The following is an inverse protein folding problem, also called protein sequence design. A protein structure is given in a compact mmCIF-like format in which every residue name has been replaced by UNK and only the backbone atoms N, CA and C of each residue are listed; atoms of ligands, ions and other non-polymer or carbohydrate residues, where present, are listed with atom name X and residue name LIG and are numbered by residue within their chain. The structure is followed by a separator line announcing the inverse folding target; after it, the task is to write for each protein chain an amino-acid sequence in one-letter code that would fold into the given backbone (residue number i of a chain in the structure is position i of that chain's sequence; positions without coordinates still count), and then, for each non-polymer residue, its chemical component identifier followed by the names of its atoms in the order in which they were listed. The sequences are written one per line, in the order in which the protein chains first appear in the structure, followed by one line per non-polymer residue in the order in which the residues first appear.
data_IF_051055725089
#
_entry.id   IF_051055725089
#
_cell.length_a   1.000
_cell.length_b   1.000
_cell.length_c   1.000
_cell.angle_alpha   90.00
_cell.angle_beta   90.00
_cell.angle_gamma   90.00
#
_symmetry.space_group_name_H-M   'P 1'
#
loop_
_entity.id
_entity.type
_entity.pdbx_description
1 polymer ?
#
# COMPACT_ATOMS: atom_id res chain seq x y z
N UNK A 1 5.11 -1.52 -3.65
CA UNK A 1 4.39 -2.16 -4.89
C UNK A 1 4.65 -3.51 -5.16
N UNK A 2 3.81 -4.51 -5.81
CA UNK A 2 4.47 -5.54 -6.38
C UNK A 2 4.16 -5.84 -8.20
N UNK A 3 5.17 -6.21 -8.68
CA UNK A 3 4.42 -7.09 -9.60
C UNK A 3 4.80 -8.93 -10.29
N UNK A 4 3.33 -9.69 -10.02
CA UNK A 4 3.60 -10.97 -9.66
C UNK A 4 3.47 -11.13 -11.23
N UNK A 5 5.00 -11.37 -11.90
CA UNK A 5 4.45 -12.44 -13.21
C UNK A 5 3.78 -14.19 -12.98
N UNK A 6 4.42 -14.40 -11.55
CA UNK A 6 4.30 -15.98 -11.40
C UNK A 6 2.15 -16.12 -11.31
N UNK A 7 1.92 -14.72 -10.36
CA UNK A 7 0.38 -15.02 -10.69
C UNK A 7 -0.39 -14.06 -11.45
N UNK A 8 0.01 -12.99 -12.59
CA UNK A 8 -0.43 -11.89 -13.16
C UNK A 8 -0.92 -11.06 -13.00
N UNK A 9 -0.61 -10.05 -11.62
CA UNK A 9 -1.34 -9.16 -10.81
C UNK A 9 -0.13 -7.94 -10.83
N UNK A 10 -0.49 -6.71 -10.44
CA UNK A 10 0.28 -5.56 -10.13
C UNK A 10 -0.76 -4.98 -8.98
N UNK A 11 -0.37 -5.22 -7.49
CA UNK A 11 -0.73 -4.52 -6.84
C UNK A 11 -0.01 -3.01 -6.73
N UNK A 12 -0.86 -1.86 -6.79
CA UNK A 12 -0.36 -0.49 -6.71
C UNK A 12 -0.53 -0.15 -4.62
N UNK A 13 0.75 -0.41 -4.39
CA UNK A 13 0.36 0.57 -2.82
C UNK A 13 0.02 2.16 -3.09
N UNK A 14 -1.27 1.97 -2.21
CA UNK A 14 -1.57 3.60 -1.61
C UNK A 14 -1.37 3.62 -0.30
N UNK A 15 -1.25 4.79 -0.01
CA UNK A 15 -0.77 5.41 1.45
C UNK A 15 -1.71 4.96 2.66
N UNK A 16 -1.39 4.44 4.05
CA UNK A 16 -2.04 4.34 5.04
C UNK A 16 -3.13 3.13 4.77
N UNK A 17 -2.97 2.61 4.15
CA UNK A 17 -3.93 1.23 3.10
C UNK A 17 -3.54 0.06 3.61
N UNK A 18 -2.81 -0.99 4.64
CA UNK A 18 -1.98 -1.85 5.38
C UNK A 18 -1.14 -2.37 3.81
N UNK A 19 -0.67 -1.44 3.34
CA UNK A 19 0.33 -1.67 1.68
C UNK A 19 1.36 -2.86 2.13
N UNK A 20 2.19 -2.38 3.34
CA UNK A 20 3.55 -2.75 3.64
C UNK A 20 2.91 -4.03 4.32
N UNK A 21 1.76 -4.34 5.07
CA UNK A 21 1.57 -5.50 5.19
C UNK A 21 0.70 -6.71 4.16
N UNK A 22 0.14 -6.13 3.73
CA UNK A 22 -0.12 -6.76 1.80
C UNK A 22 1.20 -7.05 1.30
N UNK A 23 2.05 -6.79 1.35
CA UNK A 23 3.69 -6.97 1.01
C UNK A 23 3.99 -7.87 1.35
N UNK A 24 4.35 -7.92 2.93
CA UNK A 24 4.80 -8.21 3.67
C UNK A 24 3.93 -10.27 3.30
N UNK A 25 3.14 -10.38 3.69
CA UNK A 25 2.50 -11.50 3.50
C UNK A 25 2.24 -12.57 1.94
N UNK A 26 2.23 -10.95 1.13
CA UNK A 26 1.94 -11.66 -0.57
C UNK A 26 3.52 -12.17 -1.10
N UNK A 27 4.66 -11.48 -0.58
CA UNK A 27 5.84 -11.99 -0.18
C UNK A 27 6.61 -13.57 0.00
N UNK A 28 5.72 -14.29 0.90
CA UNK A 28 6.13 -15.77 0.92
C UNK A 28 5.41 -16.16 -0.59
N UNK A 29 4.30 -16.19 -1.58
CA UNK A 29 4.01 -16.21 -2.74
C UNK A 29 4.64 -16.07 -4.12
N UNK A 30 5.22 -14.87 -3.72
CA UNK A 30 6.17 -14.66 -5.25
C UNK A 30 7.22 -15.54 -5.66
N UNK A 31 7.25 -15.30 -6.90
CA UNK A 31 8.18 -16.28 -8.01
C UNK A 31 9.75 -15.39 -7.79
N UNK A 32 10.62 -16.08 -8.29
CA UNK A 32 11.73 -15.73 -8.70
C UNK A 32 12.08 -14.53 -9.48
N UNK A 33 11.19 -13.73 -10.54
CA UNK A 33 10.84 -13.24 -11.44
C UNK A 33 10.07 -11.82 -10.93
N UNK A 34 9.22 -11.64 -10.36
CA UNK A 34 8.77 -10.95 -9.51
C UNK A 34 9.27 -9.79 -9.03
N UNK A 35 8.76 -8.73 -8.96
CA UNK A 35 9.25 -7.48 -8.47
C UNK A 35 8.26 -7.09 -7.18
N UNK A 36 9.27 -7.15 -6.75
CA UNK A 36 8.87 -6.24 -5.12
C UNK A 36 9.44 -4.85 -4.47
N UNK A 37 8.92 -4.17 -4.08
CA UNK A 37 9.59 -2.70 -3.58
C UNK A 37 10.57 -2.63 -2.48
N UNK A 38 11.78 -1.94 -2.60
CA UNK A 38 12.90 -2.29 -1.70
C UNK A 38 12.12 -2.28 -0.23
N UNK A 39 11.41 -1.54 0.31
CA UNK A 39 10.99 -1.03 1.93
C UNK A 39 10.54 -2.44 2.18
N UNK A 40 9.62 -2.44 1.43
CA UNK A 40 8.78 -4.21 1.63
C UNK A 40 9.86 -5.16 1.51
N UNK A 41 10.71 -5.29 1.09
CA UNK A 41 12.09 -6.28 0.70
C UNK A 41 12.90 -6.32 2.29
N UNK A 42 13.44 -4.86 2.73
CA UNK A 42 13.79 -4.57 4.19
C UNK A 42 12.93 -4.93 5.03
N UNK A 43 11.60 -4.64 5.34
CA UNK A 43 11.17 -5.05 6.36
C UNK A 43 10.79 -7.17 6.28
N UNK A 44 10.36 -7.29 5.42
CA UNK A 44 10.43 -9.15 5.04
C UNK A 44 11.69 -9.55 5.71
N UNK A 45 13.05 -8.97 4.96
CA UNK A 45 14.17 -9.55 5.69
C UNK A 45 14.62 -9.19 7.48
N UNK A 46 14.06 -7.98 7.74
CA UNK A 46 14.39 -7.63 8.94
C UNK A 46 13.82 -8.65 9.86
N UNK A 47 12.29 -8.96 9.51
CA UNK A 47 11.66 -9.79 10.38
C UNK A 47 11.99 -11.52 10.00
N UNK A 48 12.32 -12.11 9.30
CA UNK A 48 12.78 -13.37 9.06
C UNK A 48 13.88 -13.32 9.82
N UNK A 49 14.90 -12.71 9.58
CA UNK A 49 16.19 -12.81 10.57
C UNK A 49 16.06 -13.15 12.09
N UNK A 50 14.40 -13.32 12.37
CA UNK A 50 14.56 -13.48 13.80
C UNK A 50 13.22 -14.86 14.09
N UNK A 51 13.11 -15.46 12.76
CA UNK A 51 11.55 -16.75 12.88
C UNK A 51 12.00 -17.40 12.11
N UNK A 52 12.76 -17.52 10.84
CA UNK A 52 12.86 -18.38 9.90
C UNK A 52 14.24 -18.82 8.76
N UNK A 53 14.70 -20.16 9.34
CA UNK A 53 16.25 -19.99 8.68
C UNK A 53 16.12 -20.70 7.07
N UNK A 54 15.06 -21.32 7.49
CA UNK A 54 14.42 -22.00 6.06
C UNK A 54 14.45 -21.05 4.23
N UNK A 55 13.64 -19.67 5.31
CA UNK A 55 13.43 -19.14 4.23
C UNK A 55 14.05 -17.94 3.56
N UNK A 56 14.78 -17.62 4.95
CA UNK A 56 16.28 -16.98 4.29
C UNK A 56 17.09 -17.63 3.63
N UNK A 57 17.17 -19.02 3.48
CA UNK A 57 18.02 -19.65 2.68
C UNK A 57 17.53 -19.68 1.65
N UNK A 58 16.90 -19.81 1.18
CA UNK A 58 15.51 -19.60 0.17
C UNK A 58 15.77 -18.40 -0.96
N UNK A 59 15.52 -17.39 -0.21
CA UNK A 59 15.99 -15.97 -0.81
C UNK A 59 17.05 -15.52 -1.38
N UNK A 60 18.28 -16.36 -0.27
CA UNK A 60 19.80 -16.30 -1.01
C UNK A 60 19.92 -17.39 -1.69
N UNK A 61 19.50 -18.24 -2.06
CA UNK A 61 19.78 -18.94 -3.46
C UNK A 61 19.00 -18.64 -4.95
N UNK A 62 18.02 -17.81 -4.66
CA UNK A 62 17.29 -16.72 -5.66
C UNK A 62 18.60 -15.54 -6.21
N UNK A 63 19.05 -15.84 -5.63
CA UNK A 63 20.28 -14.55 -5.73
C UNK A 63 19.07 -12.76 -5.78
N UNK A 64 18.09 -12.99 -5.14
CA UNK A 64 17.43 -11.89 -5.12
C UNK A 64 17.87 -10.57 -5.42
N UNK A 65 19.11 -10.79 -4.12
CA UNK A 65 20.02 -9.10 -4.54
C UNK A 65 20.38 -8.45 -5.78
N UNK A 66 21.31 -9.20 -6.59
CA UNK A 66 21.15 -9.05 -8.30
C UNK A 66 19.79 -8.36 -9.07
N UNK A 67 18.67 -9.39 -8.82
CA UNK A 67 18.11 -8.70 -10.09
C UNK A 67 16.70 -7.90 -9.33
N UNK A 68 16.53 -7.70 -8.34
CA UNK A 68 15.68 -6.55 -7.64
C UNK A 68 16.65 -5.60 -7.78
N UNK A 69 18.03 -5.69 -7.42
CA UNK A 69 18.48 -3.93 -7.77
C UNK A 69 18.57 -3.40 -8.79
N UNK A 70 18.05 -4.15 -10.23
CA UNK A 70 18.14 -3.79 -11.90
C UNK A 70 16.74 -3.33 -12.22
N UNK A 71 15.78 -3.95 -10.98
CA UNK A 71 14.43 -3.00 -11.78
C UNK A 71 13.98 -2.71 -10.20
N UNK A 72 14.40 -2.31 -8.73
CA UNK A 72 14.13 -1.93 -7.63
C UNK A 72 14.33 -0.29 -7.92
N UNK A 73 15.45 0.20 -9.23
CA UNK A 73 15.84 1.90 -9.44
C UNK A 73 14.49 1.84 -10.21
N UNK A 74 14.15 1.30 -11.04
CA UNK A 74 12.60 2.29 -11.59
C UNK A 74 11.15 2.27 -10.64
N UNK A 75 11.28 1.57 -9.76
CA UNK A 75 9.96 1.73 -8.79
C UNK A 75 10.24 2.13 -7.62
N UNK A 76 9.77 3.08 -6.81
CA UNK A 76 9.30 3.29 -5.03
C UNK A 76 7.98 2.64 -4.58
N UNK A 77 8.11 2.75 -3.61
CA UNK A 77 6.72 1.88 -2.79
C UNK A 77 5.72 2.31 -3.31
N UNK A 78 5.82 3.75 -3.36
CA UNK A 78 4.23 4.30 -4.05
C UNK A 78 4.09 4.66 -5.35
N UNK A 79 4.57 3.94 -6.56
CA UNK A 79 5.00 4.45 -7.95
C UNK A 79 3.17 4.62 -8.24
N UNK A 80 3.12 5.45 -9.45
CA UNK A 80 1.76 5.44 -9.67
C UNK A 80 1.37 4.51 -10.98
N UNK A 81 -0.02 4.08 -10.78
CA UNK A 81 -0.31 2.84 -12.09
C UNK A 81 0.19 3.36 -13.47
N UNK A 82 0.18 4.91 -13.57
CA UNK A 82 0.45 5.04 -14.65
C UNK A 82 1.94 5.05 -15.13
N UNK A 83 3.01 5.10 -14.40
CA UNK A 83 4.21 5.72 -14.50
C UNK A 83 4.58 3.79 -14.40
N UNK A 84 4.23 2.72 -13.88
CA UNK A 84 4.59 1.39 -13.80
C UNK A 84 4.16 0.98 -15.42
N UNK A 85 3.04 1.52 -16.39
CA UNK A 85 2.43 1.44 -17.42
C UNK A 85 3.65 1.72 -18.37
N UNK A 86 3.98 2.66 -18.29
CA UNK A 86 5.23 3.25 -18.73
C UNK A 86 6.33 2.62 -18.91
N UNK A 87 6.73 1.50 -17.68
CA UNK A 87 8.29 0.82 -17.42
C UNK A 87 8.24 -0.81 -17.68
N UNK A 88 6.77 -0.78 -17.93
CA UNK A 88 7.00 -2.52 -18.11
C UNK A 88 6.08 -2.45 -19.86
N UNK A 89 6.17 -3.46 -20.15
CA UNK A 89 5.58 -3.85 -21.65
C UNK A 89 4.21 -3.77 -21.48
N UNK A 90 3.86 -3.70 -23.01
CA UNK A 90 2.17 -3.22 -22.94
C UNK A 90 1.50 -4.68 -23.06
N UNK A 91 1.73 -5.75 -23.11
CA UNK A 91 0.97 -7.14 -22.57
C UNK A 91 1.20 -7.24 -21.52
N UNK A 92 2.25 -7.08 -20.44
CA UNK A 92 2.31 -7.13 -18.95
C UNK A 92 1.39 -6.39 -18.48
N UNK A 93 1.23 -4.99 -18.81
CA UNK A 93 0.30 -3.93 -18.12
C UNK A 93 -1.02 -4.62 -18.57
N UNK A 94 -1.53 -4.79 -19.63
CA UNK A 94 -3.24 -5.17 -20.43
C UNK A 94 -3.28 -6.53 -19.82
N UNK A 95 -2.41 -7.74 -19.55
CA UNK A 95 -3.21 -8.57 -19.63
C UNK A 95 -2.70 -9.13 -17.34
N UNK A 96 -2.19 -8.15 -17.10
CA UNK A 96 -2.20 -8.47 -15.62
C UNK A 96 -3.12 -7.58 -14.69
N UNK A 97 -4.02 -8.53 -14.06
CA UNK A 97 -4.50 -7.78 -13.21
C UNK A 97 -4.29 -6.33 -11.86
N UNK A 98 -4.63 -5.39 -12.28
CA UNK A 98 -4.14 -4.47 -11.33
C UNK A 98 -5.44 -4.05 -9.94
N UNK A 99 -4.72 -3.88 -9.03
CA UNK A 99 -5.83 -3.46 -8.00
C UNK A 99 -5.00 -2.92 -7.13
N UNK A 100 -5.88 -1.87 -6.17
CA UNK A 100 -4.86 -1.23 -5.05
C UNK A 100 -5.81 -1.40 -4.15
N UNK A 101 -5.87 -0.49 -2.79
CA UNK A 101 -6.72 -0.47 -1.18
C UNK A 101 -6.95 0.91 -1.17
N UNK A 102 -8.37 1.63 -0.87
CA UNK A 102 -8.48 2.81 -0.40
C UNK A 102 -8.62 2.52 0.76
N UNK A 103 -9.40 3.49 1.72
CA UNK A 103 -9.70 3.48 3.15
C UNK A 103 -10.25 4.66 3.09
N UNK A 104 -11.88 4.75 4.34
CA UNK A 104 -12.72 5.69 5.02
C UNK A 104 -11.77 6.89 4.85
N UNK A 105 -12.31 8.09 4.32
CA UNK A 105 -11.35 9.38 4.21
C UNK A 105 -11.05 10.04 5.80
N UNK A 106 -11.81 9.90 6.86
CA UNK A 106 -11.42 10.23 7.76
C UNK A 106 -10.27 9.19 8.51
N UNK A 107 -10.59 8.18 8.76
CA UNK A 107 -9.71 7.22 9.36
C UNK A 107 -8.46 6.65 8.30
N UNK A 108 -7.99 6.98 7.70
CA UNK A 108 -7.23 7.57 6.05
C UNK A 108 -6.34 8.72 7.38
N UNK A 109 -7.08 9.79 7.30
CA UNK A 109 -6.37 10.98 7.36
C UNK A 109 -6.08 11.29 9.12
N UNK A 110 -6.76 10.62 9.42
CA UNK A 110 -5.97 9.92 11.24
C UNK A 110 -4.75 9.11 11.34
N UNK A 111 -5.25 7.92 10.31
CA UNK A 111 -3.68 6.61 9.93
C UNK A 111 -2.20 7.93 9.69
N UNK A 112 -2.55 8.73 8.89
CA UNK A 112 -1.51 9.14 8.11
C UNK A 112 -0.88 11.04 9.07
N UNK A 113 -2.12 11.28 9.71
CA UNK A 113 -1.53 12.23 11.04
C UNK A 113 -0.70 12.00 11.64
N UNK A 114 -1.05 10.75 12.67
CA UNK A 114 0.43 9.87 13.11
C UNK A 114 1.22 9.63 12.96
N UNK A 115 1.00 8.82 11.04
CA UNK A 115 2.18 8.59 11.09
C UNK A 115 3.25 9.99 10.71
N UNK A 116 2.52 10.99 10.25
CA UNK A 116 3.42 12.08 10.48
C UNK A 116 3.64 12.45 11.57
N UNK A 117 3.28 12.58 12.81
CA UNK A 117 3.52 12.92 13.83
C UNK A 117 4.40 12.33 14.40
N UNK A 118 4.62 10.89 14.50
CA UNK A 118 5.14 10.17 15.17
C UNK A 118 6.38 9.11 14.57
N UNK A 119 6.60 9.40 13.54
CA UNK A 119 7.77 9.03 12.35
C UNK A 119 9.16 9.83 12.99
N UNK A 120 10.23 8.88 13.00
CA UNK A 120 11.55 8.61 13.63
C UNK A 120 11.93 10.36 13.26
N UNK A 121 11.93 10.35 11.99
CA UNK A 121 12.33 11.72 10.65
C UNK A 121 11.07 12.64 11.02
N UNK A 122 10.15 12.91 11.99
CA UNK A 122 9.77 13.89 12.02
C UNK A 122 10.13 15.18 13.02
N UNK A 123 10.36 16.44 12.19
CA UNK A 123 10.60 17.76 12.89
C UNK A 123 9.74 17.86 14.20
N UNK A 124 10.75 18.85 14.97
CA UNK A 124 9.64 19.10 16.33
C UNK A 124 8.20 19.63 15.56
N UNK A 125 8.54 20.71 15.02
CA UNK A 125 7.36 21.02 14.44
C UNK A 125 5.99 20.48 13.85
N UNK A 126 6.43 18.81 13.45
CA UNK A 126 5.64 17.86 13.26
C UNK A 126 4.71 17.67 14.81
N UNK A 127 5.98 17.00 15.23
CA UNK A 127 5.56 16.57 16.67
C UNK A 127 4.99 16.69 17.26
N UNK A 128 4.87 18.14 17.78
CA UNK A 128 3.67 19.20 18.43
C UNK A 128 2.25 19.58 17.69
N UNK A 129 2.62 19.15 16.62
CA UNK A 129 1.12 19.69 15.56
C UNK A 129 0.06 19.27 16.10
N UNK A 130 -0.83 19.51 16.44
CA UNK A 130 -2.20 19.17 16.66
C UNK A 130 -3.08 18.95 15.79
N UNK A 131 -4.29 18.00 15.82
CA UNK A 131 -4.86 17.44 15.12
C UNK A 131 -5.91 18.59 14.38
N UNK A 132 -5.97 19.87 15.38
CA UNK A 132 -6.75 20.71 14.71
C UNK A 132 -5.70 21.57 13.07
N UNK A 133 -4.42 21.81 13.94
CA UNK A 133 -3.54 22.09 12.99
C UNK A 133 -3.31 21.58 11.68
N UNK A 134 -3.35 20.06 11.79
CA UNK A 134 -3.22 18.79 10.76
C UNK A 134 -4.28 19.36 9.71
N UNK A 135 -5.65 19.67 10.34
CA UNK A 135 -6.42 19.66 9.18
C UNK A 135 -6.67 20.76 8.40
N UNK A 136 -6.54 21.91 9.53
CA UNK A 136 -6.78 23.32 8.69
C UNK A 136 -5.50 23.45 7.89
N UNK A 137 -4.08 22.78 7.63
CA UNK A 137 -3.42 22.32 6.49
C UNK A 137 -3.84 21.78 5.16
N UNK A 138 -4.97 20.81 5.13
CA UNK A 138 -5.55 20.08 4.09
C UNK A 138 -4.51 19.79 3.33
N UNK A 139 -3.75 19.22 3.49
CA UNK A 139 -2.39 18.03 3.43
C UNK A 139 -2.69 16.50 3.41
N UNK A 140 -4.13 15.83 3.20
CA UNK A 140 -4.53 14.72 3.38
C UNK A 140 -4.14 13.47 2.69
N UNK A 141 -3.57 12.23 2.54
CA UNK A 141 -3.32 11.22 1.66
C UNK A 141 -4.12 10.67 1.01
N UNK A 142 -4.29 11.84 -0.51
CA UNK A 142 -5.33 11.85 -1.47
C UNK A 142 -4.56 10.90 -2.53
N UNK A 143 -4.87 9.71 -2.95
CA UNK A 143 -4.33 8.76 -3.68
C UNK A 143 -4.83 8.51 -4.93
N UNK A 144 -5.91 9.16 -5.19
CA UNK A 144 -6.43 9.06 -6.34
C UNK A 144 -5.93 8.86 -7.70
N UNK A 145 -4.39 9.59 -7.72
CA UNK A 145 -3.38 10.03 -8.91
C UNK A 145 -2.74 8.51 -8.69
N UNK A 146 -2.71 7.41 -7.91
CA UNK A 146 -1.75 6.28 -7.59
C UNK A 146 -2.60 5.02 -8.73
N UNK A 147 -3.88 5.48 -9.19
CA UNK A 147 -4.40 4.46 -9.42
C UNK A 147 -5.41 4.81 -10.79
N UNK A 148 -5.30 6.50 -11.21
CA UNK A 148 -6.16 7.00 -12.22
C UNK A 148 -5.11 7.46 -12.74
N UNK A 149 -5.90 7.85 -14.66
CA UNK A 149 -5.05 8.59 -15.05
C UNK A 149 -6.21 9.96 -16.00
N UNK A 150 -5.72 11.12 -15.22
CA UNK A 150 -6.93 12.23 -14.88
C UNK A 150 -8.01 12.20 -14.32
N UNK A 151 -9.21 11.78 -14.96
CA UNK A 151 -10.11 10.99 -14.38
C UNK A 151 -11.12 9.90 -14.47
N UNK A 152 -10.07 9.07 -14.89
CA UNK A 152 -10.29 7.98 -15.47
C UNK A 152 -9.31 6.49 -14.52
N UNK A 153 -10.45 5.75 -14.13
CA UNK A 153 -9.66 4.56 -13.42
C UNK A 153 -9.07 3.66 -14.36
N UNK A 154 -7.67 3.18 -13.78
CA UNK A 154 -6.57 2.66 -14.75
C UNK A 154 -6.23 1.08 -14.21
N UNK A 155 -7.03 1.07 -13.18
CA UNK A 155 -6.68 -0.71 -12.02
C UNK A 155 -8.30 -1.06 -12.40
N UNK A 156 -8.00 -2.54 -12.31
CA UNK A 156 -9.25 -3.29 -12.32
C UNK A 156 -10.23 -3.54 -11.03
N UNK A 157 -9.86 -3.20 -9.82
CA UNK A 157 -10.29 -3.28 -8.58
C UNK A 157 -9.29 -2.44 -7.95
N UNK A 158 -10.59 -1.70 -6.69
CA UNK A 158 -9.74 -0.79 -5.86
C UNK A 158 -11.10 -1.85 -4.30
N UNK A 159 -9.64 -2.20 -3.15
CA UNK A 159 -10.36 -3.00 -2.24
C UNK A 159 -10.46 -2.43 -0.93
N UNK A 160 -11.29 -2.07 -0.22
CA UNK A 160 -12.05 -1.12 0.66
C UNK A 160 -10.79 -2.23 1.90
N UNK A 161 -10.46 -0.69 2.50
CA UNK A 161 -9.24 -1.53 3.60
C UNK A 161 -10.13 -2.03 4.38
N UNK A 162 -11.64 -1.83 4.75
CA UNK A 162 -12.72 -2.21 5.88
C UNK A 162 -12.83 -3.24 5.77
N UNK A 163 -12.97 -3.91 4.70
CA UNK A 163 -12.96 -5.42 4.30
C UNK A 163 -11.50 -6.00 4.06
N UNK A 164 -10.41 -5.68 4.17
CA UNK A 164 -8.94 -6.03 3.69
C UNK A 164 -8.91 -8.25 4.05
N UNK A 165 -9.64 -8.20 5.01
CA UNK A 165 -9.07 -9.44 5.52
C UNK A 165 -10.33 -10.17 5.06
N UNK A 166 -11.13 -9.72 4.19
CA UNK A 166 -12.58 -10.85 3.80
C UNK A 166 -12.03 -10.67 1.82
N UNK A 167 -11.87 -9.36 1.34
CA UNK A 167 -11.99 -9.38 0.06
C UNK A 167 -10.43 -9.55 -0.38
N UNK A 168 -9.59 -9.38 0.17
CA UNK A 168 -8.00 -9.69 -0.66
C UNK A 168 -7.82 -10.95 -0.73
N UNK A 169 -8.29 -11.77 0.50
CA UNK A 169 -8.16 -13.65 0.13
C UNK A 169 -9.07 -13.82 -1.02
N UNK A 170 -10.43 -13.62 -1.07
CA UNK A 170 -11.12 -13.89 -2.07
C UNK A 170 -10.50 -13.59 -3.36
N UNK A 171 -10.02 -11.81 -3.21
CA UNK A 171 -9.29 -11.98 -4.97
C UNK A 171 -8.12 -12.86 -5.15
N UNK A 172 -7.21 -12.90 -4.31
CA UNK A 172 -5.90 -13.59 -4.02
C UNK A 172 -6.31 -14.94 -4.86
N UNK A 173 -7.48 -15.77 -4.30
CA UNK A 173 -7.82 -17.13 -4.61
C UNK A 173 -8.39 -17.36 -6.45
N UNK A 174 -8.82 -15.84 -6.54
CA UNK A 174 -9.21 -16.10 -7.97
C UNK A 174 -7.91 -15.47 -8.99
N UNK A 175 -6.95 -15.34 -8.31
CA UNK A 175 -5.81 -15.49 -9.32
C UNK A 175 -5.04 -16.33 -8.60
N UNK A 176 -5.06 -17.72 -8.44
CA UNK A 176 -4.47 -18.49 -8.41
C UNK A 176 -3.76 -18.73 -7.05
N UNK A 177 -3.72 -18.06 -6.08
CA UNK A 177 -3.10 -17.55 -4.55
C UNK A 177 -4.11 -18.27 -3.24
N UNK A 178 -3.73 -19.70 -3.35
CA UNK A 178 -4.32 -20.59 -2.56
C UNK A 178 -3.51 -20.72 -1.03
N UNK A 179 -4.72 -20.71 -0.06
CA UNK A 179 -4.48 -20.56 1.36
C UNK A 179 -3.44 -19.36 2.38
N UNK A 180 -4.20 -17.93 1.30
CA UNK A 180 -3.33 -16.57 1.68
C UNK A 180 -4.37 -16.08 2.98
N UNK A 181 -3.46 -15.98 4.02
CA UNK A 181 -3.98 -15.52 5.27
C UNK A 181 -3.60 -14.10 5.44
N UNK A 182 -4.29 -13.14 5.76
CA UNK A 182 -3.49 -11.99 5.88
C UNK A 182 -3.48 -11.77 7.54
N UNK A 183 -2.41 -11.55 7.52
CA UNK A 183 -1.34 -11.53 9.00
C UNK A 183 -1.08 -10.37 9.52
N UNK A 184 -1.99 -10.07 10.36
CA UNK A 184 -1.41 -8.39 10.75
C UNK A 184 -0.40 -8.09 11.56
N UNK A 185 0.20 -7.50 10.78
CA UNK A 185 1.60 -6.97 11.38
C UNK A 185 1.66 -6.07 12.92
N UNK A 186 2.01 -6.41 13.59
CA UNK A 186 2.04 -5.77 15.18
C UNK A 186 2.74 -4.38 14.72
N UNK A 187 2.83 -3.77 14.07
CA UNK A 187 2.92 -2.96 13.92
C UNK A 187 2.34 -1.16 13.95
N UNK A 188 1.36 -1.51 14.67
CA UNK A 188 0.30 0.20 14.73
C UNK A 188 1.55 1.09 15.56
N UNK A 189 2.95 0.73 15.54
CA UNK A 189 3.68 1.93 16.26
C UNK A 189 3.47 3.35 16.10
N UNK A 190 2.59 3.51 15.45
CA UNK A 190 2.11 5.27 15.15
C UNK A 190 0.89 5.69 15.78
N UNK A 191 -0.01 4.89 16.08
CA UNK A 191 -1.08 5.37 16.27
C UNK A 191 -1.12 5.12 17.75
N UNK A 192 -1.72 6.80 18.28
CA UNK A 192 -1.99 7.17 19.62
C UNK A 192 -3.79 6.98 19.57
N UNK A 193 -4.35 7.61 20.95
CA UNK A 193 -5.52 7.95 21.20
C UNK A 193 -6.44 8.66 19.75
N UNK A 194 -7.34 7.64 19.39
CA UNK A 194 -8.06 8.96 17.89
C UNK A 194 -8.63 9.94 18.63
N UNK A 195 -8.08 11.16 17.72
CA UNK A 195 -9.10 12.63 18.18
C UNK A 195 -10.37 12.51 17.81
N UNK A 196 -10.74 13.19 18.70
CA UNK A 196 -12.69 13.72 18.29
C UNK A 196 -12.40 14.14 16.96
N UNK A 197 -13.16 13.98 16.27
CA UNK A 197 -13.46 14.84 14.60
C UNK A 197 -14.62 15.49 14.75
N UNK A 198 -14.60 16.58 14.46
CA UNK A 198 -16.03 17.10 14.20
C UNK A 198 -16.69 17.34 12.98
N UNK A 199 -17.83 17.81 13.03
CA UNK A 199 -18.59 17.26 11.65
C UNK A 199 -18.13 18.32 10.53
N UNK A 200 -17.57 19.61 10.82
CA UNK A 200 -16.82 20.76 10.16
C UNK A 200 -15.42 19.88 9.81
N UNK A 201 -14.90 18.96 10.36
CA UNK A 201 -13.36 18.64 9.92
C UNK A 201 -14.06 17.33 9.30
N UNK A 202 -14.95 16.58 9.36
CA UNK A 202 -15.60 15.55 8.42
C UNK A 202 -15.59 15.77 7.08
N UNK A 203 -16.56 17.07 7.12
CA UNK A 203 -16.69 17.88 5.96
C UNK A 203 -15.75 18.21 5.23
N UNK A 204 -15.09 18.83 5.90
CA UNK A 204 -13.52 19.16 5.16
C UNK A 204 -12.24 18.40 4.50
N UNK A 205 -12.85 17.22 5.46
CA UNK A 205 -11.61 15.95 4.67
C UNK A 205 -12.63 15.24 3.24
N UNK A 206 -14.18 15.10 3.90
CA UNK A 206 -14.25 14.51 2.39
C UNK A 206 -14.50 15.52 1.19
N UNK A 207 -14.58 16.53 1.34
CA UNK A 207 -14.43 17.71 0.32
C UNK A 207 -13.39 16.96 -0.37
N UNK A 208 -12.30 16.81 0.09
CA UNK A 208 -10.39 16.96 -0.09
C UNK A 208 -10.85 15.51 -1.09
N UNK A 209 -11.61 14.43 -0.50
CA UNK A 209 -11.28 13.09 -1.00
C UNK A 209 -12.50 13.03 -1.98
N UNK A 210 -12.74 13.75 -2.53
CA UNK A 210 -13.96 13.80 -3.47
C UNK A 210 -13.53 12.91 -4.88
N UNK A 211 -12.35 13.08 -5.39
CA UNK A 211 -11.80 11.90 -6.25
C UNK A 211 -12.13 10.88 -6.47
N UNK A 212 -11.79 10.45 -4.61
CA UNK A 212 -11.45 9.02 -4.46
C UNK A 212 -13.06 8.44 -4.40
N UNK A 213 -13.88 9.33 -3.62
CA UNK A 213 -15.50 8.93 -3.99
C UNK A 213 -16.14 8.86 -4.84
N UNK A 214 -15.51 9.47 -6.11
CA UNK A 214 -16.38 8.60 -7.41
C UNK A 214 -15.90 7.20 -7.47
N UNK A 215 -14.77 6.68 -7.20
CA UNK A 215 -15.15 5.49 -7.43
C UNK A 215 -14.67 4.41 -6.01
N UNK A 216 -15.19 4.99 -5.05
CA UNK A 216 -15.46 3.70 -3.98
C UNK A 216 -16.13 4.60 -3.29
N UNK A 217 -17.33 4.00 -2.69
CA UNK A 217 -18.94 4.47 -1.90
C UNK A 217 -17.92 4.01 -0.14
N UNK A 218 -17.84 5.42 0.67
CA UNK A 218 -18.21 4.97 1.98
C UNK A 218 -19.15 5.73 2.52
N UNK A 219 -20.41 6.10 2.16
CA UNK A 219 -21.59 6.46 2.54
C UNK A 219 -22.05 4.91 3.46
#
# INVERSE_FOLDING_TARGET
MIISHKYKFIFIKTRKTAGTTIEYNLAKFLGPKDIITPSAQANYLSQNFIFDTKISSFLKKLNFSKLSNLFSRKFTDHTHAKEIKKNITSEIYNNYFKFCVEREPVDKTISYYFMRKNSINSSNKRKNMSWNDFVKKKRFPVDTNFYCDGNNLIVDKIIKYEKLDTDLPILLKNLGINNFTLEKSVNNKFRGINPIVSNLQKKIIYEKFESTLKFVDYK
#
